data_IF_242251096463
#
_entry.id   IF_242251096463
#
_cell.length_a   1.000
_cell.length_b   1.000
_cell.length_c   1.000
_cell.angle_alpha   90.00
_cell.angle_beta   90.00
_cell.angle_gamma   90.00
#
_symmetry.space_group_name_H-M   'P 1'
#
loop_
_entity.id
_entity.type
_entity.pdbx_description
1 polymer ?
#
# COMPACT_ATOMS: atom_id res chain seq x y z
N UNK A 1 51.69 16.34 5.00
CA UNK A 1 51.06 15.46 4.44
C UNK A 1 49.18 15.85 4.04
N UNK A 2 49.26 15.83 3.04
CA UNK A 2 48.21 15.65 1.73
C UNK A 2 47.28 15.25 2.02
N UNK A 3 46.25 15.86 2.38
CA UNK A 3 44.64 15.44 2.37
C UNK A 3 44.38 14.74 0.50
N UNK A 4 43.95 13.93 0.74
CA UNK A 4 43.22 13.82 -0.36
C UNK A 4 41.40 13.80 -0.29
N UNK A 5 41.18 14.63 -1.07
CA UNK A 5 39.51 14.80 -1.48
C UNK A 5 39.17 14.33 -1.98
N UNK A 6 37.97 13.19 -1.66
CA UNK A 6 37.34 12.36 -2.78
C UNK A 6 36.38 13.27 -3.23
N UNK A 7 36.22 13.74 -4.37
CA UNK A 7 34.96 14.10 -4.78
C UNK A 7 34.45 13.25 -5.15
N UNK A 8 33.21 13.31 -4.70
CA UNK A 8 31.61 12.83 -5.66
C UNK A 8 31.14 12.86 -6.24
N UNK A 9 32.07 12.53 -7.81
CA UNK A 9 31.30 12.46 -9.19
C UNK A 9 29.81 12.20 -8.71
N UNK A 10 28.76 13.27 -9.42
CA UNK A 10 27.35 12.70 -9.53
C UNK A 10 27.37 11.71 -10.72
N UNK A 11 26.85 10.62 -10.53
CA UNK A 11 25.94 9.85 -11.72
C UNK A 11 24.87 8.94 -11.08
N UNK A 12 23.50 9.30 -12.15
CA UNK A 12 22.79 8.73 -11.79
C UNK A 12 21.74 8.67 -10.02
N UNK A 13 21.10 9.36 -9.90
CA UNK A 13 20.29 8.86 -8.42
C UNK A 13 19.82 7.32 -8.66
N UNK A 14 19.52 6.35 -8.30
CA UNK A 14 19.33 5.60 -8.04
C UNK A 14 17.87 5.56 -7.14
N UNK A 15 16.68 5.76 -7.76
CA UNK A 15 15.22 6.31 -7.64
C UNK A 15 14.92 5.13 -6.60
N UNK A 16 15.58 4.86 -5.41
CA UNK A 16 15.17 3.85 -4.71
C UNK A 16 14.54 5.20 -3.23
N UNK A 17 13.62 4.99 -3.21
CA UNK A 17 12.86 5.67 -1.69
C UNK A 17 13.81 5.03 -0.89
N UNK A 18 14.08 5.20 0.28
CA UNK A 18 14.59 4.52 0.99
C UNK A 18 13.32 3.91 2.05
N UNK A 19 13.95 2.01 1.45
CA UNK A 19 13.06 1.68 1.71
C UNK A 19 12.28 1.71 3.85
N UNK A 20 10.93 1.71 3.97
CA UNK A 20 10.49 1.79 5.47
C UNK A 20 11.17 0.47 5.83
N UNK A 21 12.39 0.97 6.69
CA UNK A 21 13.37 0.18 7.53
C UNK A 21 12.31 -1.07 8.90
N UNK A 22 10.99 -1.15 7.87
CA UNK A 22 10.00 -2.08 9.18
C UNK A 22 8.73 -2.90 8.05
N UNK A 23 8.78 -3.37 7.27
CA UNK A 23 7.69 -3.85 6.31
C UNK A 23 6.28 -4.40 7.24
N UNK A 24 4.88 -4.50 6.97
CA UNK A 24 4.07 -4.64 7.73
C UNK A 24 2.82 -5.68 6.82
N UNK A 25 2.31 -6.23 7.39
CA UNK A 25 0.97 -7.13 6.61
C UNK A 25 -0.06 -6.35 6.22
N UNK A 26 -0.81 -6.57 4.94
CA UNK A 26 -1.59 -5.90 5.01
C UNK A 26 -3.16 -5.94 6.13
N UNK A 27 -3.28 -7.04 6.90
CA UNK A 27 -4.28 -6.80 8.34
C UNK A 27 -3.45 -6.30 9.39
N UNK A 28 -2.03 -6.10 9.26
CA UNK A 28 -1.20 -5.28 10.18
C UNK A 28 -1.03 -6.26 11.84
N UNK A 29 -1.09 -7.90 11.70
CA UNK A 29 -0.58 -8.40 12.66
C UNK A 29 0.70 -8.61 12.29
N UNK A 30 1.48 -8.73 11.03
CA UNK A 30 3.13 -8.70 11.67
C UNK A 30 3.67 -7.55 11.17
N UNK A 31 4.89 -7.42 11.26
CA UNK A 31 5.83 -6.77 10.92
C UNK A 31 7.39 -7.56 11.08
N UNK A 32 8.03 -7.00 9.87
CA UNK A 32 9.54 -7.05 9.77
C UNK A 32 10.13 -6.47 9.57
N UNK A 33 11.15 -6.78 9.89
CA UNK A 33 12.89 -5.68 10.06
C UNK A 33 14.46 -6.07 10.21
N UNK A 34 15.44 -5.18 9.37
CA UNK A 34 16.45 -5.39 9.96
C UNK A 34 16.74 -5.04 10.80
N UNK A 35 17.24 -5.55 11.70
CA UNK A 35 17.78 -4.53 13.12
C UNK A 35 19.66 -4.61 13.33
N UNK A 36 19.76 -3.52 13.27
CA UNK A 36 21.28 -3.46 13.66
C UNK A 36 21.67 -3.42 15.32
N UNK A 37 22.16 -4.28 15.65
CA UNK A 37 22.83 -4.66 17.07
C UNK A 37 24.48 -4.94 17.07
N UNK A 38 25.46 -4.91 18.31
CA UNK A 38 27.01 -5.34 17.87
C UNK A 38 27.78 -5.44 16.99
N UNK A 39 27.13 -4.57 16.25
CA UNK A 39 27.91 -4.12 14.71
C UNK A 39 27.70 -5.31 13.54
N UNK A 40 26.43 -5.77 13.98
CA UNK A 40 25.65 -6.81 12.41
C UNK A 40 24.55 -6.83 12.54
N UNK A 41 23.89 -6.55 11.41
CA UNK A 41 22.64 -6.69 10.99
C UNK A 41 22.08 -8.09 11.33
N UNK A 42 20.69 -8.02 11.69
CA UNK A 42 19.51 -9.51 11.83
C UNK A 42 18.54 -8.88 11.66
N UNK A 43 17.72 -10.21 11.48
CA UNK A 43 15.90 -10.06 11.17
C UNK A 43 15.30 -9.98 12.85
N UNK A 44 14.18 -9.03 12.80
CA UNK A 44 12.98 -9.19 13.79
C UNK A 44 12.01 -9.22 13.42
N UNK A 45 10.85 -10.02 13.59
CA UNK A 45 9.29 -10.33 13.49
C UNK A 45 8.73 -9.23 14.39
N UNK A 46 8.05 -8.89 14.42
CA UNK A 46 7.32 -7.94 15.31
C UNK A 46 5.77 -8.80 15.11
N UNK A 47 4.72 -8.88 16.17
CA UNK A 47 3.84 -9.12 16.53
C UNK A 47 3.27 -7.85 17.09
N UNK A 48 2.22 -7.12 16.29
CA UNK A 48 1.88 -5.92 16.48
C UNK A 48 -0.14 -5.99 16.96
N UNK A 49 -0.74 -6.78 16.53
CA UNK A 49 -1.76 -7.41 17.03
C UNK A 49 -2.69 -7.79 18.74
N UNK A 50 -1.27 -8.06 19.22
CA UNK A 50 -1.49 -8.31 20.35
C UNK A 50 -1.65 -7.13 21.14
N UNK A 51 -2.03 -7.52 22.57
CA UNK A 51 -2.73 -6.38 23.47
C UNK A 51 -1.45 -5.77 24.17
N UNK A 52 0.17 -6.12 23.63
CA UNK A 52 1.14 -5.17 23.76
C UNK A 52 1.92 -5.72 22.24
N UNK A 53 2.99 -4.93 21.97
CA UNK A 53 3.79 -5.27 20.68
C UNK A 53 4.99 -5.84 21.17
N UNK A 54 5.54 -6.64 20.50
CA UNK A 54 6.71 -7.42 20.97
C UNK A 54 7.76 -8.02 19.45
N UNK A 55 9.05 -7.71 19.52
CA UNK A 55 10.05 -8.32 18.91
C UNK A 55 10.24 -9.57 19.01
N UNK A 56 10.20 -10.58 18.00
CA UNK A 56 11.46 -11.64 18.49
C UNK A 56 12.46 -11.50 17.56
N UNK A 57 13.54 -11.59 18.21
CA UNK A 57 14.93 -11.98 16.80
C UNK A 57 15.19 -12.90 16.01
N UNK A 58 15.34 -13.20 15.29
CA UNK A 58 15.47 -14.22 14.12
C UNK A 58 17.01 -14.55 14.12
N UNK A 59 17.93 -14.67 14.66
CA UNK A 59 19.28 -14.66 14.36
C UNK A 59 19.59 -16.09 13.28
N UNK A 60 20.26 -15.93 12.15
CA UNK A 60 20.81 -17.21 11.72
C UNK A 60 21.89 -17.14 12.05
N UNK A 61 22.52 -18.13 11.45
CA UNK A 61 23.85 -18.76 11.99
C UNK A 61 25.43 -17.76 11.46
N UNK A 62 24.55 -16.47 10.68
CA UNK A 62 25.55 -15.29 10.32
C UNK A 62 24.83 -14.06 10.24
N UNK A 63 25.70 -13.27 10.85
CA UNK A 63 25.08 -11.70 9.73
C UNK A 63 24.84 -11.39 8.68
N UNK A 64 23.82 -10.88 9.00
CA UNK A 64 23.09 -10.23 6.95
C UNK A 64 24.08 -9.13 7.22
N UNK A 65 24.34 -9.39 5.50
CA UNK A 65 24.96 -8.96 4.47
C UNK A 65 24.18 -7.43 4.14
N UNK A 66 24.76 -6.03 3.82
CA UNK A 66 23.96 -5.34 3.14
C UNK A 66 23.36 -5.30 2.16
N UNK A 67 22.32 -4.99 1.88
CA UNK A 67 21.47 -5.61 0.79
C UNK A 67 20.10 -6.87 0.75
N UNK A 68 20.44 -7.39 2.04
CA UNK A 68 18.90 -8.22 2.38
C UNK A 68 18.44 -7.64 3.00
N UNK A 69 16.97 -8.27 2.15
CA UNK A 69 15.67 -7.65 2.57
C UNK A 69 14.78 -9.02 3.37
N UNK A 70 13.91 -8.30 3.82
CA UNK A 70 13.15 -8.83 4.59
C UNK A 70 11.66 -8.65 4.63
N UNK A 71 10.27 -9.26 4.66
CA UNK A 71 8.98 -8.81 4.59
C UNK A 71 8.42 -10.03 5.50
N UNK A 72 7.22 -9.64 6.60
CA UNK A 72 6.34 -10.57 6.98
C UNK A 72 5.61 -10.97 5.89
N UNK A 73 5.49 -12.47 6.54
CA UNK A 73 4.27 -13.03 6.11
C UNK A 73 3.05 -13.21 6.92
N UNK A 74 1.54 -13.46 6.28
CA UNK A 74 0.54 -13.23 7.23
C UNK A 74 0.38 -14.59 8.48
N UNK A 75 1.17 -15.60 8.51
CA UNK A 75 1.30 -16.76 9.44
C UNK A 75 2.16 -16.48 10.29
N UNK A 76 2.84 -15.14 10.42
CA UNK A 76 4.01 -15.06 11.23
C UNK A 76 5.46 -15.10 11.12
N UNK A 77 5.90 -15.51 9.48
CA UNK A 77 7.23 -16.10 9.15
C UNK A 77 7.46 -14.77 8.76
N UNK A 78 8.88 -14.81 8.52
CA UNK A 78 9.67 -13.75 7.66
C UNK A 78 10.61 -14.34 6.36
N UNK A 79 9.80 -13.41 5.37
CA UNK A 79 10.63 -13.90 3.77
C UNK A 79 11.91 -13.25 4.55
N UNK A 80 12.88 -13.87 4.05
CA UNK A 80 14.41 -12.90 3.66
C UNK A 80 14.79 -13.61 2.22
N UNK A 81 15.52 -12.38 1.51
CA UNK A 81 15.95 -12.33 0.43
C UNK A 81 17.60 -12.01 0.56
N UNK A 82 18.56 -12.67 0.13
CA UNK A 82 19.65 -12.46 0.69
C UNK A 82 20.49 -12.76 -0.90
N UNK A 83 21.40 -11.84 -1.23
CA UNK A 83 22.08 -11.89 -2.47
C UNK A 83 23.41 -13.26 -2.24
N UNK A 84 23.51 -14.06 -2.68
CA UNK A 84 24.94 -14.88 -2.22
C UNK A 84 25.27 -15.34 -3.63
N UNK A 85 26.80 -15.25 -4.03
CA UNK A 85 27.40 -15.45 -5.12
C UNK A 85 26.42 -15.08 -6.38
N UNK A 86 25.81 -14.03 -6.22
CA UNK A 86 25.17 -13.61 -7.56
C UNK A 86 24.01 -13.62 -7.92
N UNK A 87 23.68 -14.52 -7.23
CA UNK A 87 21.91 -15.40 -6.68
C UNK A 87 20.65 -14.50 -5.77
N UNK A 88 19.62 -14.52 -5.88
CA UNK A 88 19.31 -13.77 -5.40
C UNK A 88 18.43 -15.46 -4.27
N UNK A 89 18.96 -15.52 -3.38
CA UNK A 89 18.52 -16.45 -2.39
C UNK A 89 17.52 -16.42 -1.33
N UNK A 90 16.41 -17.15 -1.75
CA UNK A 90 14.99 -16.69 -0.41
C UNK A 90 14.59 -18.00 0.38
N UNK A 91 14.26 -17.53 1.93
CA UNK A 91 14.15 -18.54 2.98
C UNK A 91 13.00 -17.76 3.69
N UNK A 92 12.28 -18.73 4.40
CA UNK A 92 11.21 -18.34 5.77
C UNK A 92 12.43 -18.49 6.88
N UNK A 93 12.26 -17.81 7.74
CA UNK A 93 12.71 -17.52 9.19
C UNK A 93 11.23 -17.23 9.84
N UNK A 94 11.27 -18.41 10.83
CA UNK A 94 9.98 -18.74 12.09
C UNK A 94 11.24 -19.19 13.53
N UNK A 95 10.32 -18.59 14.67
CA UNK A 95 10.80 -18.79 15.56
C UNK A 95 11.38 -20.45 16.28
N UNK A 96 11.69 -20.97 16.54
CA UNK A 96 12.19 -22.55 16.87
C UNK A 96 12.73 -22.46 18.53
N UNK A 97 12.03 -22.50 19.35
CA UNK A 97 12.53 -22.28 21.09
C UNK A 97 13.76 -21.31 21.04
N UNK A 98 14.99 -21.57 21.56
CA UNK A 98 15.92 -20.58 21.40
C UNK A 98 16.49 -19.75 20.33
N UNK A 99 16.21 -20.42 19.44
CA UNK A 99 16.96 -20.08 17.81
C UNK A 99 16.07 -19.89 16.68
N UNK A 100 16.30 -20.14 15.29
CA UNK A 100 15.58 -19.24 14.38
C UNK A 100 15.46 -20.86 13.28
N UNK A 101 14.28 -21.38 13.25
CA UNK A 101 14.35 -22.04 12.01
C UNK A 101 13.84 -21.71 10.70
N UNK A 102 15.33 -22.04 9.72
CA UNK A 102 15.27 -21.61 8.12
C UNK A 102 14.78 -22.60 7.07
N UNK A 103 13.89 -21.89 6.99
CA UNK A 103 13.16 -22.56 5.68
C UNK A 103 13.53 -22.29 4.32
N UNK A 104 14.60 -22.89 3.57
CA UNK A 104 14.93 -22.68 1.91
C UNK A 104 13.68 -22.91 1.23
N UNK A 105 13.50 -21.57 0.07
CA UNK A 105 12.44 -21.84 -0.72
C UNK A 105 13.28 -21.80 -1.99
N UNK A 106 14.00 -21.70 -2.46
CA UNK A 106 15.11 -21.61 -3.87
C UNK A 106 15.84 -20.01 -4.17
N UNK A 107 16.26 -20.23 -5.06
CA UNK A 107 17.27 -19.03 -5.83
C UNK A 107 16.24 -18.20 -7.08
N UNK A 108 16.43 -17.38 -7.23
CA UNK A 108 16.33 -16.35 -8.53
C UNK A 108 17.58 -16.13 -9.30
N UNK A 109 18.07 -16.32 -10.16
CA UNK A 109 19.42 -15.94 -10.99
C UNK A 109 19.34 -14.70 -11.98
N UNK A 110 19.78 -13.35 -11.92
CA UNK A 110 19.20 -12.64 -12.58
C UNK A 110 20.69 -12.70 -13.83
N UNK A 111 19.75 -12.58 -15.38
CA UNK A 111 21.08 -13.07 -16.08
C UNK A 111 21.80 -12.01 -16.43
N UNK A 112 21.46 -10.44 -16.54
CA UNK A 112 22.11 -9.05 -16.06
C UNK A 112 22.33 -8.89 -15.03
N UNK A 113 23.85 -8.29 -14.84
CA UNK A 113 24.48 -7.72 -13.97
C UNK A 113 23.94 -6.45 -13.37
N UNK A 114 23.31 -6.22 -14.65
CA UNK A 114 22.51 -4.55 -14.33
C UNK A 114 20.95 -4.72 -13.58
N UNK A 115 20.37 -6.13 -13.83
CA UNK A 115 19.23 -6.48 -13.25
C UNK A 115 19.15 -6.29 -11.83
N UNK A 116 17.91 -5.46 -11.16
CA UNK A 116 17.83 -5.34 -9.22
C UNK A 116 16.76 -5.94 -9.26
N UNK A 117 17.24 -6.85 -8.27
CA UNK A 117 15.89 -7.36 -7.78
C UNK A 117 15.82 -7.01 -6.41
N UNK A 118 14.21 -6.73 -6.43
CA UNK A 118 13.81 -6.34 -5.06
C UNK A 118 12.09 -7.25 -4.63
N UNK A 119 12.34 -7.07 -3.18
CA UNK A 119 10.60 -7.58 -3.11
C UNK A 119 9.72 -6.72 -3.43
N UNK A 120 8.31 -6.79 -3.52
CA UNK A 120 7.25 -5.93 -3.77
C UNK A 120 7.02 -5.67 -2.47
N UNK A 121 5.84 -4.72 -1.80
CA UNK A 121 5.09 -4.35 -0.46
C UNK A 121 4.16 -5.65 -0.23
N UNK A 122 4.05 -6.06 1.04
CA UNK A 122 3.14 -7.65 1.29
C UNK A 122 1.67 -7.58 0.16
N UNK A 123 1.93 -8.62 -0.14
CA UNK A 123 0.42 -9.09 -0.90
C UNK A 123 -0.56 -8.67 0.10
N UNK A 124 -1.82 -8.29 0.09
CA UNK A 124 -3.07 -7.59 0.59
C UNK A 124 -3.56 -9.50 1.53
N UNK A 125 -3.27 -11.04 0.57
CA UNK A 125 -3.64 -11.82 1.28
C UNK A 125 -2.47 -12.19 2.28
N UNK A 126 -1.59 -11.90 2.41
CA UNK A 126 -0.31 -12.17 3.80
C UNK A 126 0.15 -13.39 3.31
N UNK A 127 -0.24 -14.32 2.16
CA UNK A 127 0.02 -15.87 2.10
C UNK A 127 1.34 -15.77 1.16
N UNK A 128 1.43 -14.62 0.38
CA UNK A 128 2.44 -14.92 -1.10
C UNK A 128 3.24 -13.67 -0.65
N UNK A 129 4.35 -13.62 -1.12
CA UNK A 129 5.45 -12.73 -1.66
C UNK A 129 5.96 -12.66 -2.44
N UNK A 130 5.94 -11.54 -3.66
CA UNK A 130 6.17 -10.71 -4.91
C UNK A 130 7.67 -10.22 -4.79
N UNK A 131 8.32 -9.99 -6.09
CA UNK A 131 9.82 -9.85 -5.62
C UNK A 131 9.42 -8.91 -7.93
N UNK A 132 10.37 -8.12 -7.75
CA UNK A 132 10.43 -7.74 -9.37
C UNK A 132 11.81 -7.71 -9.57
N UNK A 133 12.32 -8.31 -11.02
CA UNK A 133 13.99 -8.29 -11.38
C UNK A 133 13.38 -7.12 -12.44
N UNK A 134 13.84 -6.04 -12.13
CA UNK A 134 13.74 -4.73 -13.50
C UNK A 134 15.52 -5.20 -13.82
N UNK A 135 15.54 -5.57 -15.34
CA UNK A 135 16.62 -5.50 -16.46
C UNK A 135 16.23 -4.18 -17.23
N UNK A 136 17.56 -4.10 -17.77
CA UNK A 136 17.18 -2.77 -18.91
C UNK A 136 16.24 -2.79 -20.25
N UNK A 137 15.70 -4.04 -20.42
CA UNK A 137 14.86 -4.25 -21.70
C UNK A 137 13.54 -4.37 -21.21
N UNK A 138 13.53 -5.55 -20.22
CA UNK A 138 12.25 -6.11 -19.49
C UNK A 138 12.44 -6.14 -18.20
N UNK A 139 11.18 -6.44 -17.07
CA UNK A 139 11.40 -6.72 -16.18
C UNK A 139 10.36 -7.97 -15.56
N UNK A 140 10.92 -8.66 -15.20
CA UNK A 140 10.37 -9.96 -14.01
C UNK A 140 9.50 -10.12 -13.39
N UNK A 141 8.28 -10.23 -13.20
CA UNK A 141 7.46 -10.66 -11.67
C UNK A 141 7.81 -11.94 -11.44
N UNK A 142 7.88 -12.32 -10.26
CA UNK A 142 8.24 -13.41 -9.79
C UNK A 142 7.49 -13.62 -8.02
N UNK A 143 6.92 -15.03 -8.25
CA UNK A 143 6.18 -15.83 -6.93
C UNK A 143 7.20 -16.19 -6.26
N UNK A 144 7.78 -15.68 -5.07
CA UNK A 144 9.26 -16.00 -4.38
C UNK A 144 8.54 -16.46 -2.80
N UNK A 145 7.60 -16.71 -2.58
CA UNK A 145 6.89 -17.29 -1.93
C UNK A 145 5.61 -17.77 -1.98
N UNK A 146 4.84 -18.84 -0.96
CA UNK A 146 3.86 -19.46 -1.29
C UNK A 146 3.40 -19.82 -2.44
N UNK A 147 4.30 -20.30 -3.06
CA UNK A 147 3.96 -21.25 -4.37
C UNK A 147 4.24 -22.64 -4.37
N UNK A 148 4.24 -23.76 -5.13
CA UNK A 148 4.62 -24.79 -4.97
C UNK A 148 5.86 -25.22 -4.82
N UNK A 149 7.04 -24.47 -5.92
CA UNK A 149 8.27 -25.35 -6.04
C UNK A 149 9.26 -24.53 -6.11
N UNK A 150 9.15 -23.34 -5.06
CA UNK A 150 9.98 -21.95 -4.92
C UNK A 150 9.79 -21.17 -6.04
N UNK A 151 10.68 -19.92 -5.64
CA UNK A 151 10.41 -18.64 -7.11
C UNK A 151 9.87 -19.15 -8.34
N UNK A 152 8.57 -18.75 -8.77
CA UNK A 152 8.00 -19.12 -9.84
C UNK A 152 7.61 -17.84 -10.77
N UNK A 153 8.21 -17.67 -12.31
CA UNK A 153 8.74 -16.34 -12.95
C UNK A 153 7.10 -16.31 -13.15
N UNK A 154 6.14 -15.40 -12.87
CA UNK A 154 4.56 -15.07 -13.31
C UNK A 154 4.30 -14.17 -14.63
N UNK A 155 5.22 -13.40 -14.66
CA UNK A 155 5.33 -12.39 -15.82
C UNK A 155 6.39 -11.72 -16.29
N UNK A 156 6.69 -11.62 -17.76
CA UNK A 156 7.61 -10.44 -18.14
C UNK A 156 7.27 -9.04 -18.80
N UNK A 157 7.29 -8.39 -18.35
CA UNK A 157 6.96 -6.80 -18.54
C UNK A 157 7.77 -6.21 -19.71
N UNK A 158 7.66 -6.02 -20.73
CA UNK A 158 8.99 -5.20 -21.67
C UNK A 158 8.75 -3.76 -20.95
N UNK A 159 10.12 -3.06 -21.25
CA UNK A 159 10.62 -1.79 -20.64
C UNK A 159 10.92 -2.63 -18.74
N UNK A 160 11.98 -1.33 -18.47
CA UNK A 160 12.11 -1.45 -16.99
C UNK A 160 10.71 -0.92 -16.20
N UNK A 161 10.55 -0.99 -14.91
CA UNK A 161 9.48 -0.91 -14.24
C UNK A 161 9.87 -1.00 -12.48
N UNK A 162 9.65 -0.28 -12.59
CA UNK A 162 9.68 0.45 -11.06
C UNK A 162 8.58 0.34 -9.72
N UNK A 163 8.12 0.89 -8.38
CA UNK A 163 6.85 1.01 -7.92
C UNK A 163 6.61 -0.53 -7.06
N UNK A 164 5.01 -0.73 -7.64
CA UNK A 164 4.59 -2.22 -7.23
C UNK A 164 3.33 -1.66 -6.42
N UNK A 165 2.28 -1.50 -6.74
CA UNK A 165 1.14 -0.95 -5.86
C UNK A 165 0.05 -1.96 -6.25
N UNK A 166 -0.99 -3.28 -5.02
CA UNK A 166 -1.75 -3.15 -5.17
C UNK A 166 -3.32 -2.89 -5.53
N UNK A 167 -3.70 -3.31 -6.34
CA UNK A 167 -5.00 -2.45 -6.99
C UNK A 167 -6.05 -3.21 -6.56
N UNK A 168 -6.57 -4.40 -5.71
CA UNK A 168 -6.96 -5.43 -5.38
C UNK A 168 -6.82 -5.99 -3.89
N UNK A 169 -7.46 -6.68 -3.39
CA UNK A 169 -7.47 -7.16 -2.07
C UNK A 169 -7.16 -8.91 -2.36
N UNK A 170 -6.71 -9.57 -3.50
CA UNK A 170 -7.06 -10.78 -3.57
C UNK A 170 -5.34 -11.25 -4.18
N UNK A 171 -4.45 -9.83 -4.74
CA UNK A 171 -3.07 -9.56 -4.88
C UNK A 171 -3.59 -9.99 -6.25
N UNK A 172 -4.29 -9.58 -7.09
CA UNK A 172 -4.30 -10.07 -8.68
C UNK A 172 -3.19 -8.98 -9.68
N UNK A 173 -4.19 -7.67 -9.33
CA UNK A 173 -3.90 -6.85 -10.13
C UNK A 173 -2.16 -5.89 -9.31
N UNK A 174 -1.62 -5.64 -10.14
CA UNK A 174 -0.39 -5.02 -9.42
C UNK A 174 -0.39 -4.27 -10.87
N UNK A 175 0.01 -2.30 -9.62
CA UNK A 175 0.71 -1.57 -10.98
C UNK A 175 2.29 -1.24 -10.90
N UNK A 176 2.43 -0.93 -11.77
CA UNK A 176 3.99 -1.07 -11.73
C UNK A 176 4.12 0.31 -12.97
N UNK A 177 5.40 1.09 -12.41
CA UNK A 177 5.45 2.20 -12.87
C UNK A 177 6.56 1.90 -14.13
N UNK A 178 6.59 1.85 -15.43
CA UNK A 178 7.00 1.77 -16.72
C UNK A 178 7.68 2.50 -17.27
N UNK A 179 9.03 2.27 -17.10
CA UNK A 179 9.77 3.51 -18.38
C UNK A 179 9.65 3.07 -19.76
N UNK A 180 9.47 3.84 -20.61
CA UNK A 180 8.86 3.98 -21.76
C UNK A 180 9.23 5.07 -22.73
N UNK A 181 10.29 5.48 -23.83
CA UNK A 181 9.62 6.79 -24.67
C UNK A 181 10.79 7.75 -23.81
N UNK A 182 11.56 7.14 -22.74
CA UNK A 182 11.74 8.27 -21.90
C UNK A 182 11.19 8.92 -20.88
N UNK A 183 9.77 8.72 -20.61
CA UNK A 183 9.13 8.85 -19.92
C UNK A 183 8.35 7.46 -18.95
N UNK A 184 8.22 8.10 -17.51
CA UNK A 184 7.23 7.04 -17.53
C UNK A 184 5.84 6.76 -17.00
N UNK A 185 5.08 5.92 -17.21
CA UNK A 185 3.98 5.62 -17.13
C UNK A 185 3.03 4.44 -16.11
N UNK A 186 2.38 5.06 -15.84
CA UNK A 186 1.98 3.55 -14.86
C UNK A 186 0.88 2.48 -15.52
N UNK A 187 1.09 1.59 -15.32
CA UNK A 187 0.58 0.09 -16.05
C UNK A 187 -0.25 -0.57 -14.74
N UNK A 188 -1.10 -1.71 -15.24
CA UNK A 188 -1.46 -2.83 -14.76
C UNK A 188 -0.93 -4.14 -15.51
N UNK A 189 -0.28 -4.80 -14.18
CA UNK A 189 -0.45 -5.98 -14.78
C UNK A 189 -1.31 -7.65 -13.89
N UNK A 190 -1.66 -7.90 -15.01
CA UNK A 190 -3.00 -9.00 -14.66
C UNK A 190 -2.18 -10.85 -14.50
N UNK A 191 -1.79 -10.50 -12.76
CA UNK A 191 -1.23 -11.90 -12.92
C UNK A 191 -2.13 -13.29 -12.60
N UNK A 192 -3.39 -13.13 -12.80
CA UNK A 192 -4.27 -14.27 -12.83
C UNK A 192 -4.13 -14.64 -14.33
N UNK A 193 -3.85 -13.38 -15.75
CA UNK A 193 -3.88 -13.38 -16.59
C UNK A 193 -2.69 -13.72 -17.30
N UNK A 194 -1.85 -14.21 -16.81
CA UNK A 194 -0.61 -14.31 -17.04
C UNK A 194 0.36 -13.07 -17.51
N UNK A 195 0.14 -12.33 -16.76
CA UNK A 195 0.91 -10.70 -16.81
C UNK A 195 0.55 -9.97 -17.83
N UNK A 196 -0.98 -10.33 -18.02
CA UNK A 196 -1.60 -8.80 -19.07
C UNK A 196 -1.56 -7.69 -18.94
N UNK A 197 -0.94 -7.11 -19.87
CA UNK A 197 -0.64 -5.12 -19.15
C UNK A 197 -1.82 -4.49 -19.88
N UNK A 198 -1.92 -3.95 -19.18
CA UNK A 198 -3.00 -2.48 -19.35
C UNK A 198 -2.48 -1.15 -19.04
N UNK A 199 -2.58 0.20 -19.73
CA UNK A 199 -2.23 1.52 -19.24
C UNK A 199 -3.27 1.52 -18.08
N UNK A 200 -2.73 2.25 -17.16
CA UNK A 200 -3.15 2.27 -15.77
C UNK A 200 -3.28 4.26 -15.94
N UNK A 201 -2.35 4.59 -15.77
CA UNK A 201 -1.78 6.49 -15.54
C UNK A 201 -0.76 7.19 -16.76
N UNK A 202 -1.82 7.77 -17.25
CA UNK A 202 -0.91 9.00 -18.22
C UNK A 202 -1.71 10.23 -18.72
N UNK A 203 -1.09 10.92 -17.61
CA UNK A 203 -2.01 12.56 -17.98
C UNK A 203 -1.34 13.24 -18.83
N UNK A 204 -0.12 13.55 -19.45
CA UNK A 204 0.25 14.46 -20.34
C UNK A 204 1.12 13.02 -21.25
N UNK A 205 1.64 13.68 -22.26
CA UNK A 205 2.27 12.56 -23.40
C UNK A 205 3.84 12.80 -22.81
N UNK A 206 4.27 13.19 -22.40
CA UNK A 206 5.71 13.94 -21.96
C UNK A 206 6.07 14.07 -20.39
N UNK A 207 4.87 13.68 -19.97
CA UNK A 207 5.03 13.52 -18.40
C UNK A 207 5.53 12.34 -17.61
N UNK A 208 5.82 12.38 -16.54
CA UNK A 208 6.28 11.22 -15.80
C UNK A 208 5.21 11.14 -14.71
N UNK A 209 4.28 9.93 -14.68
CA UNK A 209 2.71 9.80 -14.22
C UNK A 209 3.47 8.02 -13.43
N UNK A 210 3.41 8.85 -11.68
CA UNK A 210 4.01 7.55 -11.26
C UNK A 210 2.80 7.25 -10.07
N UNK A 211 2.19 5.64 -10.19
CA UNK A 211 1.00 5.54 -8.95
C UNK A 211 2.21 5.05 -7.25
N UNK A 212 1.75 5.95 -6.37
CA UNK A 212 2.53 5.83 -4.68
C UNK A 212 1.50 4.78 -3.78
N UNK A 213 0.79 5.19 -3.95
CA UNK A 213 -0.15 3.98 -3.10
C UNK A 213 -2.00 4.12 -4.12
N UNK A 214 -2.09 2.91 -3.39
CA UNK A 214 -3.80 2.60 -3.54
C UNK A 214 -4.79 2.27 -2.56
N UNK A 215 -5.94 2.93 -2.43
CA UNK A 215 -6.90 1.67 -1.46
C UNK A 215 -8.24 1.21 -2.23
N UNK A 216 -8.12 -0.36 -2.29
CA UNK A 216 -8.96 -1.09 -2.87
C UNK A 216 -10.15 -1.21 -2.86
N UNK A 217 -10.66 -0.19 -1.43
CA UNK A 217 -12.05 -0.38 -1.16
C UNK A 217 -12.60 0.93 -1.43
N UNK A 218 -11.88 2.09 -1.61
CA UNK A 218 -12.37 3.56 -1.69
C UNK A 218 -12.00 3.69 -3.16
N UNK A 219 -11.12 3.18 -4.16
CA UNK A 219 -10.72 3.19 -4.77
C UNK A 219 -9.90 4.73 -4.81
N UNK A 220 -9.43 5.23 -4.13
CA UNK A 220 -8.51 5.93 -3.53
C UNK A 220 -6.88 5.71 -4.69
N UNK A 221 -6.77 6.73 -5.36
CA UNK A 221 -5.20 6.88 -5.94
C UNK A 221 -4.15 7.99 -5.00
N UNK A 222 -3.15 7.76 -5.01
CA UNK A 222 -2.22 8.64 -4.44
C UNK A 222 -1.09 8.99 -6.00
N UNK A 223 -0.97 9.72 -6.59
CA UNK A 223 -0.06 9.70 -7.60
C UNK A 223 0.88 10.75 -7.80
N UNK A 224 2.23 10.77 -7.86
CA UNK A 224 3.22 11.47 -8.30
C UNK A 224 3.24 11.47 -9.87
N UNK A 225 2.81 12.91 -10.24
CA UNK A 225 3.31 13.65 -11.65
C UNK A 225 3.84 14.81 -12.24
N UNK A 226 4.58 15.37 -13.15
CA UNK A 226 5.09 16.73 -13.67
C UNK A 226 3.96 16.98 -14.50
N UNK A 227 3.21 16.49 -14.69
CA UNK A 227 1.95 17.07 -16.35
C UNK A 227 1.23 18.25 -15.25
N UNK A 228 1.57 18.62 -14.81
CA UNK A 228 0.57 20.20 -14.05
C UNK A 228 1.62 21.43 -13.92
N UNK A 229 3.19 20.93 -13.94
CA UNK A 229 4.07 21.65 -14.02
C UNK A 229 5.19 20.82 -14.47
N UNK A 230 5.28 20.99 -15.55
CA UNK A 230 6.79 20.26 -16.31
C UNK A 230 8.25 20.40 -15.45
N UNK A 231 8.97 18.98 -15.01
CA UNK A 231 10.09 19.00 -14.86
C UNK A 231 9.88 19.11 -13.31
N UNK A 232 8.81 19.57 -12.14
CA UNK A 232 8.46 19.25 -11.36
C UNK A 232 7.48 18.33 -10.69
N UNK A 233 7.75 17.50 -10.05
CA UNK A 233 7.14 16.50 -9.61
C UNK A 233 6.31 17.06 -8.72
N UNK A 234 4.58 16.99 -8.53
CA UNK A 234 3.82 17.00 -7.12
C UNK A 234 2.76 15.80 -7.26
N UNK A 235 2.66 16.05 -5.86
CA UNK A 235 1.45 15.31 -5.79
C UNK A 235 -0.04 15.49 -5.86
N UNK A 236 -0.40 14.06 -6.56
CA UNK A 236 -2.30 14.24 -6.83
C UNK A 236 -2.99 13.34 -6.22
N UNK A 237 -4.02 12.98 -6.69
CA UNK A 237 -5.03 11.70 -6.45
C UNK A 237 -6.01 11.89 -7.45
N UNK A 238 -6.23 10.81 -7.83
CA UNK A 238 -7.40 10.74 -8.59
C UNK A 238 -8.44 8.92 -8.17
N UNK A 239 -9.44 8.80 -8.88
CA UNK A 239 -10.36 7.80 -8.43
C UNK A 239 -10.11 6.33 -9.38
N UNK A 240 -9.80 5.28 -8.99
CA UNK A 240 -9.55 4.04 -9.65
C UNK A 240 -10.64 3.56 -10.94
N UNK A 241 -10.83 4.13 -11.94
CA UNK A 241 -11.92 3.50 -13.13
C UNK A 241 -12.32 4.78 -13.11
N UNK A 242 -12.59 6.07 -12.47
CA UNK A 242 -13.09 7.15 -12.97
C UNK A 242 -12.74 8.20 -14.40
N UNK A 243 -13.54 8.59 -14.87
CA UNK A 243 -13.10 9.64 -15.97
C UNK A 243 -12.78 11.22 -15.57
N UNK A 244 -12.99 11.54 -13.98
CA UNK A 244 -12.44 12.44 -13.79
C UNK A 244 -11.18 13.20 -13.71
N UNK A 245 -10.42 13.64 -14.01
CA UNK A 245 -9.25 14.25 -13.98
C UNK A 245 -8.30 13.78 -12.77
N UNK A 246 -7.25 14.06 -12.58
CA UNK A 246 -6.50 14.15 -11.92
C UNK A 246 -6.13 15.01 -11.03
N UNK A 247 -6.47 15.47 -9.29
CA UNK A 247 -5.83 16.40 -8.62
C UNK A 247 -4.73 17.05 -8.26
N UNK A 248 -4.33 18.16 -8.07
CA UNK A 248 -3.10 18.27 -7.48
C UNK A 248 -3.43 19.56 -6.34
N UNK A 249 -3.78 18.65 -5.57
CA UNK A 249 -4.20 20.19 -4.30
C UNK A 249 -2.38 20.77 -4.35
N UNK A 250 -2.84 22.13 -3.96
CA UNK A 250 -1.68 23.08 -3.44
C UNK A 250 -1.01 22.89 -1.66
N UNK A 251 -2.16 22.65 -1.48
CA UNK A 251 -2.11 21.65 0.32
C UNK A 251 -0.71 20.41 0.25
N UNK A 252 -0.58 20.04 -0.38
CA UNK A 252 0.45 18.98 -0.68
C UNK A 252 1.47 19.94 -1.30
N UNK A 253 1.78 20.54 -2.00
CA UNK A 253 3.18 21.84 -1.66
C UNK A 253 3.64 22.08 -0.96
N UNK A 254 4.74 21.32 -0.29
CA UNK A 254 6.12 21.87 0.73
C UNK A 254 6.53 22.37 0.34
N UNK A 255 7.32 23.39 0.21
CA UNK A 255 8.25 23.68 -0.26
C UNK A 255 9.55 23.23 0.47
N UNK A 256 11.27 23.24 -0.02
CA UNK A 256 12.34 22.86 0.43
C UNK A 256 11.91 21.38 1.40
N UNK A 257 10.60 20.36 1.24
CA UNK A 257 10.20 19.22 2.00
C UNK A 257 9.97 18.50 0.80
N UNK A 258 10.42 16.89 0.79
CA UNK A 258 10.10 15.83 0.46
C UNK A 258 8.92 15.17 1.09
N UNK A 259 7.87 14.78 0.14
CA UNK A 259 6.39 14.60 0.96
C UNK A 259 6.35 12.77 0.19
N UNK A 260 6.03 12.13 1.20
CA UNK A 260 6.17 10.76 0.71
C UNK A 260 4.48 10.11 1.35
N UNK A 261 3.38 9.37 0.46
CA UNK A 261 2.66 8.77 1.18
C UNK A 261 2.62 7.58 1.75
N UNK A 262 2.36 7.02 3.10
CA UNK A 262 2.68 5.58 3.21
C UNK A 262 1.72 4.73 4.08
N UNK A 263 0.51 5.41 3.86
CA UNK A 263 -0.67 4.72 4.21
C UNK A 263 -2.01 5.58 3.99
N UNK A 264 -2.58 4.44 3.72
CA UNK A 264 -4.42 5.10 3.03
C UNK A 264 -5.42 5.08 3.85
N UNK A 265 -6.27 5.46 5.03
CA UNK A 265 -7.19 4.67 5.77
C UNK A 265 -8.18 3.51 4.93
N UNK A 266 -8.36 2.58 4.99
CA UNK A 266 -9.37 1.32 4.68
C UNK A 266 -10.49 1.72 4.92
N UNK A 267 -11.49 0.61 4.71
CA UNK A 267 -12.99 0.95 4.73
C UNK A 267 -13.47 1.86 4.51
N UNK A 268 -13.60 3.08 4.25
CA UNK A 268 -14.20 4.34 3.19
C UNK A 268 -14.28 3.77 2.27
N UNK A 269 -15.36 2.71 2.08
CA UNK A 269 -15.88 2.18 0.67
C UNK A 269 -16.68 3.49 0.02
N UNK A 270 -16.25 3.37 -1.34
CA UNK A 270 -16.76 4.51 -2.60
C UNK A 270 -16.72 6.34 -1.76
N UNK A 271 -15.78 6.21 -1.00
CA UNK A 271 -16.19 7.59 -0.54
C UNK A 271 -14.13 7.82 -0.06
N UNK A 272 -13.41 7.71 -1.48
CA UNK A 272 -12.14 8.09 -1.48
C UNK A 272 -11.89 9.71 -0.85
N UNK A 273 -13.28 10.58 -1.03
CA UNK A 273 -12.73 12.21 -0.90
C UNK A 273 -12.33 12.13 1.00
N UNK A 274 -12.96 10.96 1.86
CA UNK A 274 -12.95 10.51 3.22
C UNK A 274 -11.29 10.17 3.75
N UNK A 275 -10.93 9.24 2.81
CA UNK A 275 -9.59 8.44 3.12
C UNK A 275 -8.77 9.30 4.27
N UNK A 276 -8.04 9.19 4.86
CA UNK A 276 -6.93 10.22 5.70
C UNK A 276 -5.61 9.57 4.96
N UNK A 277 -5.10 10.21 4.69
CA UNK A 277 -3.85 9.29 4.04
C UNK A 277 -2.55 9.72 4.99
N UNK A 278 -1.92 9.44 5.52
CA UNK A 278 -0.83 9.22 6.07
C UNK A 278 0.58 9.89 5.23
N UNK A 279 1.20 10.84 5.50
CA UNK A 279 2.87 11.16 4.73
C UNK A 279 3.75 11.12 6.07
N UNK A 280 5.05 10.78 5.21
CA UNK A 280 6.11 11.38 5.63
C UNK A 280 6.64 12.58 5.19
N UNK A 281 6.91 13.47 5.62
CA UNK A 281 7.44 14.98 5.23
C UNK A 281 9.16 14.71 5.77
N UNK A 282 9.72 14.53 4.86
CA UNK A 282 11.46 14.95 4.95
C UNK A 282 11.97 16.57 4.51
N UNK A 283 12.07 17.49 5.28
CA UNK A 283 12.34 18.68 5.35
C UNK A 283 13.67 19.07 5.68
N UNK A 284 14.17 20.31 6.12
CA UNK A 284 15.68 20.58 6.62
C UNK A 284 15.84 20.55 8.05
N UNK A 285 14.76 20.30 8.74
CA UNK A 285 15.15 20.24 10.33
C UNK A 285 14.85 18.88 10.42
N UNK A 286 14.49 17.43 9.17
CA UNK A 286 14.38 16.03 9.81
C UNK A 286 13.19 15.77 8.97
N UNK A 287 12.63 14.46 9.74
CA UNK A 287 11.58 14.08 9.27
C UNK A 287 10.22 14.03 10.23
N UNK A 288 8.97 14.27 10.01
CA UNK A 288 7.92 14.40 10.57
C UNK A 288 7.11 13.73 9.62
N UNK A 289 5.50 13.21 10.30
CA UNK A 289 4.41 12.85 9.98
C UNK A 289 3.72 13.70 9.54
N UNK A 290 2.62 13.84 8.58
CA UNK A 290 1.35 14.68 8.14
C UNK A 290 0.41 13.92 8.03
N UNK A 291 -0.68 13.94 7.84
CA UNK A 291 -2.14 13.63 7.28
C UNK A 291 -2.75 14.38 6.63
N UNK A 292 -3.56 14.02 5.55
CA UNK A 292 -4.54 14.83 4.53
C UNK A 292 -5.50 14.04 4.11
N UNK A 293 -6.68 14.54 4.15
CA UNK A 293 -7.84 13.99 3.25
C UNK A 293 -8.34 14.64 1.82
N UNK A 294 -8.43 13.95 0.86
CA UNK A 294 -8.91 14.80 -0.26
C UNK A 294 -9.95 15.66 0.32
N UNK A 295 -11.03 15.93 0.84
CA UNK A 295 -12.01 16.33 1.35
C UNK A 295 -11.96 17.62 1.90
N UNK A 296 -10.11 17.64 2.37
CA UNK A 296 -9.85 19.13 3.19
C UNK A 296 -8.36 19.32 2.33
N UNK A 297 -8.58 20.52 2.82
CA UNK A 297 -7.84 21.52 1.95
C UNK A 297 -6.47 22.07 2.69
N UNK A 298 -6.34 21.16 3.85
CA UNK A 298 -5.36 21.61 4.78
C UNK A 298 -4.60 20.26 5.22
N UNK A 299 -2.80 19.99 5.40
CA UNK A 299 -2.35 19.00 6.08
C UNK A 299 -2.47 19.58 7.29
N UNK A 300 -3.00 18.12 8.21
CA UNK A 300 -2.44 18.19 9.62
C UNK A 300 -1.16 17.59 9.86
N UNK A 301 -0.04 18.14 10.32
CA UNK A 301 1.27 17.98 11.28
C UNK A 301 1.18 17.21 12.39
N UNK A 302 1.96 16.08 12.34
CA UNK A 302 1.70 15.58 13.93
C UNK A 302 3.25 15.47 13.88
N UNK A 303 3.72 15.75 15.50
CA UNK A 303 5.40 15.37 15.73
C UNK A 303 5.81 13.56 15.86
N UNK A 304 6.64 13.08 15.35
CA UNK A 304 6.96 11.79 14.69
C UNK A 304 7.60 11.27 16.07
N UNK A 305 6.90 10.41 16.79
CA UNK A 305 7.61 9.76 18.30
C UNK A 305 9.11 9.70 17.60
N UNK A 306 9.56 9.89 19.09
CA UNK A 306 11.31 9.47 18.96
C UNK A 306 11.62 8.16 18.55
N UNK A 307 12.15 7.65 17.95
CA UNK A 307 12.16 6.17 17.43
C UNK A 307 11.59 5.93 16.04
N UNK A 308 11.01 6.00 15.31
CA UNK A 308 9.84 6.08 14.76
C UNK A 308 10.59 5.89 13.02
N UNK A 309 10.01 4.29 12.61
CA UNK A 309 10.50 3.87 11.85
C UNK A 309 9.56 4.38 10.58
N UNK A 310 10.56 5.51 10.03
CA UNK A 310 10.50 6.93 9.04
C UNK A 310 9.80 5.84 7.97
N UNK A 311 8.75 6.12 7.55
CA UNK A 311 7.93 5.74 6.40
C UNK A 311 7.11 4.27 6.56
N UNK A 312 7.01 3.95 7.67
CA UNK A 312 6.37 2.82 8.16
C UNK A 312 4.70 3.20 8.69
N UNK A 313 3.96 2.71 8.64
CA UNK A 313 3.01 3.05 9.51
C UNK A 313 1.72 2.26 8.65
N UNK A 314 0.39 2.31 9.71
CA UNK A 314 -0.77 1.82 8.96
C UNK A 314 -2.02 2.49 9.28
N UNK A 315 -2.94 3.09 8.92
CA UNK A 315 -4.48 3.57 9.27
C UNK A 315 -4.96 1.83 9.62
N UNK A 316 -5.82 2.12 10.97
CA UNK A 316 -7.11 1.33 11.38
C UNK A 316 -8.23 1.41 10.58
N UNK A 317 -9.36 1.15 10.34
CA UNK A 317 -10.65 1.37 9.45
C UNK A 317 -11.04 2.73 10.45
N UNK A 318 -11.25 2.82 11.70
CA UNK A 318 -11.78 3.70 12.85
C UNK A 318 -11.20 4.41 12.55
N UNK A 319 -10.09 5.34 12.00
CA UNK A 319 -9.54 6.43 11.78
C UNK A 319 -8.19 6.18 13.44
N UNK A 320 -7.42 5.75 13.45
CA UNK A 320 -6.06 5.47 13.88
C UNK A 320 -4.99 4.83 13.36
N UNK A 321 -4.06 5.51 13.34
CA UNK A 321 -2.62 5.95 12.80
C UNK A 321 -1.88 5.32 13.88
N UNK A 322 -1.02 3.66 13.29
CA UNK A 322 -0.61 2.75 14.11
C UNK A 322 1.00 3.49 13.44
N UNK A 323 1.65 3.87 14.04
CA UNK A 323 3.18 3.95 13.75
C UNK A 323 4.55 3.44 14.28
N UNK A 324 5.23 2.53 14.26
CA UNK A 324 6.09 1.46 14.89
C UNK A 324 7.63 2.66 14.92
N UNK A 325 7.92 2.25 16.14
CA UNK A 325 8.72 2.56 16.71
C UNK A 325 9.58 2.26 17.69
N UNK A 326 11.09 2.05 17.39
CA UNK A 326 12.18 1.85 18.36
C UNK A 326 13.43 2.74 18.61
N UNK A 327 13.62 2.26 20.09
CA UNK A 327 14.75 2.85 20.80
C UNK A 327 15.53 2.51 21.58
N UNK A 328 16.18 2.77 22.36
CA UNK A 328 17.31 1.69 22.79
C UNK A 328 16.93 0.75 24.53
N UNK A 329 15.46 1.95 24.89
CA UNK A 329 14.96 1.47 26.27
C UNK A 329 13.27 0.58 25.29
N UNK A 330 13.22 1.06 24.92
CA UNK A 330 11.82 0.21 23.52
C UNK A 330 12.37 -0.35 22.67
N UNK A 331 12.24 -1.60 22.72
CA UNK A 331 13.16 -2.33 21.46
C UNK A 331 11.86 -2.42 19.80
N UNK A 332 10.36 -2.76 20.80
CA UNK A 332 9.26 -2.60 19.74
C UNK A 332 8.10 -2.40 20.58
N UNK A 333 8.09 -1.58 19.98
CA UNK A 333 6.86 -0.09 20.13
C UNK A 333 5.66 0.21 18.75
N UNK A 334 4.66 0.81 19.62
CA UNK A 334 3.79 1.11 18.29
C UNK A 334 2.65 2.33 18.89
N UNK A 335 3.48 3.65 18.69
CA UNK A 335 2.18 4.84 18.85
C UNK A 335 0.64 4.72 17.88
N UNK A 336 -0.19 5.02 18.82
CA UNK A 336 -1.20 5.19 18.72
C UNK A 336 -1.75 6.83 18.38
N UNK A 337 -2.26 6.97 17.16
CA UNK A 337 -2.58 8.26 16.74
C UNK A 337 -4.26 8.62 16.42
N UNK A 338 -4.97 9.14 17.57
CA UNK A 338 -6.48 9.15 16.97
C UNK A 338 -6.52 10.26 15.97
N UNK A 339 -6.85 10.28 15.15
CA UNK A 339 -6.79 11.50 13.82
C UNK A 339 -8.53 11.73 13.66
N UNK A 340 -8.92 12.96 14.49
CA UNK A 340 -10.32 13.46 14.26
C UNK A 340 -10.45 13.77 12.56
N UNK A 341 -11.77 13.27 12.02
CA UNK A 341 -11.67 13.63 10.93
C UNK A 341 -12.40 15.09 11.09
N UNK A 342 -11.97 15.79 10.39
CA UNK A 342 -12.38 17.08 10.30
C UNK A 342 -14.07 17.15 9.57
N UNK A 343 -14.76 18.44 10.42
CA UNK A 343 -15.77 18.43 10.15
C UNK A 343 -15.94 19.23 9.06
N UNK A 344 -16.30 18.63 8.02
CA UNK A 344 -16.23 19.47 6.56
C UNK A 344 -17.68 20.80 7.08
N UNK A 345 -17.03 21.57 7.74
CA UNK A 345 -18.29 22.95 7.40
C UNK A 345 -18.59 23.26 6.81
N UNK A 346 -19.81 23.02 5.96
CA UNK A 346 -20.41 23.67 4.95
C UNK A 346 -20.32 25.28 4.50
N UNK A 347 -19.45 25.23 3.33
CA UNK A 347 -19.55 27.00 3.63
C UNK A 347 -20.34 28.11 3.72
N UNK A 348 -20.84 28.74 4.73
CA UNK A 348 -22.10 29.71 4.93
C UNK A 348 -22.31 30.80 3.78
N UNK A 349 -23.06 29.96 2.82
CA UNK A 349 -22.99 30.79 1.70
C UNK A 349 -23.42 32.28 2.16
N UNK A 350 -22.31 33.26 1.89
CA UNK A 350 -22.31 34.77 2.28
C UNK A 350 -22.84 35.57 1.01
N UNK A 351 -24.02 35.65 1.92
CA UNK A 351 -24.87 36.78 1.26
C UNK A 351 -24.85 38.03 1.00
N UNK A 352 -23.86 38.31 -0.20
CA UNK A 352 -24.13 39.42 -0.69
C UNK A 352 -23.50 39.64 -2.76
N UNK A 353 -24.89 39.92 -2.55
CA UNK A 353 -25.73 40.75 -2.94
C UNK A 353 -25.23 40.73 -5.19
N UNK A 354 -26.18 40.53 -5.44
CA UNK A 354 -26.37 40.68 -6.96
C UNK A 354 -27.58 42.08 -6.25
N UNK A 355 -27.66 43.09 -6.92
CA UNK A 355 -28.96 44.58 -7.05
C UNK A 355 -27.95 45.88 -6.88
N UNK A 356 -27.86 45.49 -8.59
CA UNK A 356 -27.51 46.96 -9.17
C UNK A 356 -29.18 47.56 -9.27
N UNK A 357 -29.05 49.18 -8.58
CA UNK A 357 -30.60 50.01 -8.60
C UNK A 357 -31.08 50.27 -9.42
N UNK A 358 -32.49 50.50 -9.53
CA UNK A 358 -32.67 51.96 -10.62
C UNK A 358 -33.97 52.10 -9.26
N UNK A 359 -34.37 53.95 -9.51
CA UNK A 359 -35.04 54.18 -8.39
C UNK A 359 -36.64 55.19 -9.30
N UNK A 360 -37.56 55.00 -8.34
CA UNK A 360 -37.92 56.01 -8.19
C UNK A 360 -39.53 55.70 -7.42
N UNK A 361 -39.81 57.15 -6.71
CA UNK A 361 -40.93 57.28 -5.50
C UNK A 361 -42.28 56.95 -5.44
N UNK A 362 -43.05 56.25 -4.18
CA UNK A 362 -43.84 57.51 -3.67
C UNK A 362 -44.82 56.97 -2.34
N UNK A 363 -44.73 57.66 -1.65
CA UNK A 363 -45.59 57.86 -0.35
C UNK A 363 -46.06 56.59 0.49
N UNK A 364 -45.94 56.82 1.88
CA UNK A 364 -46.37 56.37 2.80
C UNK A 364 -47.81 56.62 3.74
N UNK A 365 -48.85 57.01 4.37
CA UNK A 365 -48.54 55.58 5.47
C UNK A 365 -49.36 54.54 5.97
N UNK A 366 -49.04 53.92 7.23
CA UNK A 366 -49.80 53.41 7.90
C UNK A 366 -48.95 52.23 9.17
N UNK A 367 -49.01 52.93 9.85
CA UNK A 367 -48.69 51.56 11.33
C UNK A 367 -50.37 51.92 12.33
N UNK A 368 -50.26 51.04 13.29
CA UNK A 368 -49.30 50.17 14.51
C UNK A 368 -49.69 49.08 14.61
N UNK A 369 -48.82 48.09 15.05
CA UNK A 369 -49.17 47.91 16.81
C UNK A 369 -48.65 46.34 16.76
N UNK A 370 -47.78 45.74 18.04
CA UNK A 370 -48.09 44.46 18.37
C UNK A 370 -46.62 43.18 18.79
N UNK A 371 -45.61 43.45 19.11
CA UNK A 371 -45.06 43.30 20.90
C UNK A 371 -45.06 41.84 21.14
N UNK A 372 -43.92 41.36 21.70
CA UNK A 372 -43.96 40.32 22.99
C UNK A 372 -43.62 39.28 22.43
N UNK A 373 -42.02 38.94 22.63
CA UNK A 373 -41.40 38.19 23.04
C UNK A 373 -41.61 37.98 24.43
N UNK A 374 -41.27 36.53 25.31
CA UNK A 374 -40.05 35.82 25.45
C UNK A 374 -40.69 34.58 26.08
N UNK A 375 -39.28 33.73 26.13
CA UNK A 375 -39.08 32.44 26.36
C UNK A 375 -39.08 31.72 27.60
N UNK A 376 -38.32 30.56 28.36
CA UNK A 376 -38.63 29.57 28.54
C UNK A 376 -39.28 28.66 29.85
N UNK A 377 -39.66 27.44 30.22
CA UNK A 377 -39.33 26.62 31.17
C UNK A 377 -39.47 24.98 30.84
N UNK A 378 -38.93 24.55 31.28
CA UNK A 378 -38.64 22.53 30.83
C UNK A 378 -39.92 22.21 32.02
N UNK A 379 -40.16 20.56 31.80
CA UNK A 379 -41.05 20.09 32.33
C UNK A 379 -40.14 18.51 32.88
N UNK A 380 -39.89 18.30 34.26
CA UNK A 380 -39.28 17.01 35.18
C UNK A 380 -40.51 16.19 34.98
N UNK A 381 -40.16 15.36 35.11
CA UNK A 381 -40.55 13.69 35.74
C UNK A 381 -41.53 13.45 35.79
N UNK A 382 -41.98 11.98 35.59
CA UNK A 382 -42.89 11.18 36.46
C UNK A 382 -42.09 9.55 36.03
N UNK A 383 -42.91 8.82 36.97
CA UNK A 383 -41.69 7.52 36.97
C UNK A 383 -42.41 5.95 36.64
N UNK A 384 -41.78 4.94 35.94
CA UNK A 384 -41.94 3.79 36.65
C UNK A 384 -43.13 2.57 36.69
N UNK A 385 -43.02 1.64 36.67
CA UNK A 385 -42.83 0.54 36.79
C UNK A 385 -42.82 -1.09 35.54
N UNK A 386 -42.22 -2.40 35.24
CA UNK A 386 -42.00 -3.32 34.78
C UNK A 386 -41.79 -4.25 34.76
N UNK A 387 -40.87 -5.20 35.53
CA UNK A 387 -39.72 -6.59 34.86
C UNK A 387 -40.74 -7.58 34.45
N UNK A 388 -40.32 -8.32 34.37
CA UNK A 388 -39.40 -9.26 34.93
C UNK A 388 -37.91 -10.10 34.61
N UNK A 389 -37.17 -10.54 35.79
CA UNK A 389 -36.60 -11.33 35.87
C UNK A 389 -36.55 -12.59 35.72
N UNK A 390 -34.98 -13.56 35.34
CA UNK A 390 -34.67 -14.41 35.56
C UNK A 390 -33.30 -14.97 36.19
N UNK A 391 -32.63 -16.04 37.17
CA UNK A 391 -31.24 -15.93 38.07
C UNK A 391 -31.01 -17.03 37.55
N UNK A 392 -30.03 -17.54 38.14
CA UNK A 392 -29.16 -18.88 37.67
C UNK A 392 -28.09 -18.93 38.05
N UNK A 393 -27.40 -19.36 38.81
CA UNK A 393 -25.75 -19.70 39.65
C UNK A 393 -25.48 -21.00 39.31
N UNK A 394 -24.59 -21.76 39.30
CA UNK A 394 -23.82 -22.22 40.55
C UNK A 394 -22.08 -22.07 40.51
N UNK A 395 -21.54 -22.15 41.81
CA UNK A 395 -20.47 -22.05 42.67
C UNK A 395 -20.05 -23.24 42.36
N UNK A 396 -18.58 -23.46 42.21
CA UNK A 396 -17.66 -24.85 42.37
C UNK A 396 -16.15 -23.72 42.72
N UNK A 397 -15.71 -24.41 43.83
CA UNK A 397 -14.61 -23.49 44.68
C UNK A 397 -13.75 -25.23 44.08
N UNK A 398 -12.25 -24.55 43.77
CA UNK A 398 -10.85 -25.21 43.46
C UNK A 398 -10.15 -24.87 43.62
N UNK A 399 -8.96 -24.94 44.33
CA UNK A 399 -7.36 -24.13 44.21
C UNK A 399 -6.32 -25.12 43.20
N UNK A 400 -5.01 -24.71 42.54
CA UNK A 400 -4.83 -25.68 41.35
C UNK A 400 -3.56 -26.90 42.07
N UNK A 401 -3.63 -27.11 40.67
CA UNK A 401 -2.48 -28.77 40.80
C UNK A 401 -1.93 -28.65 39.31
N UNK A 402 -1.08 -29.11 38.86
CA UNK A 402 -0.38 -29.66 37.68
C UNK A 402 1.10 -30.14 38.22
N UNK A 403 1.43 -30.91 37.28
CA UNK A 403 1.61 -30.83 36.06
C UNK A 403 1.83 -32.07 35.13
N UNK A 404 1.57 -32.31 34.48
CA UNK A 404 1.34 -33.89 33.39
C UNK A 404 1.02 -33.78 31.97
N UNK A 405 1.77 -34.79 31.53
CA UNK A 405 2.52 -34.49 29.86
C UNK A 405 1.46 -34.35 29.27
N UNK A 406 1.73 -33.34 27.80
CA UNK A 406 0.81 -33.44 26.79
C UNK A 406 1.37 -34.24 25.83
N UNK A 407 0.88 -35.60 25.32
CA UNK A 407 1.04 -36.62 24.29
C UNK A 407 0.33 -35.34 22.76
N UNK A 408 2.30 -35.77 21.91
CA UNK A 408 1.85 -35.13 20.49
C UNK A 408 0.90 -36.21 20.18
N UNK A 409 -0.01 -35.20 19.03
CA UNK A 409 -0.69 -36.55 18.25
C UNK A 409 0.41 -36.99 17.14
N UNK A 410 0.24 -37.82 17.13
CA UNK A 410 1.11 -38.32 15.42
C UNK A 410 0.04 -38.41 14.48
N UNK A 411 1.36 -38.37 13.24
CA UNK A 411 0.37 -37.84 12.08
C UNK A 411 0.47 -38.96 11.40
N UNK A 412 0.14 -39.49 10.44
CA UNK A 412 0.21 -41.24 9.74
C UNK A 412 1.30 -41.21 8.15
N UNK A 413 2.35 -41.70 8.51
CA UNK A 413 3.29 -42.38 7.48
C UNK A 413 2.62 -42.48 6.38
N UNK A 414 2.98 -42.24 5.15
CA UNK A 414 2.68 -42.52 4.00
C UNK A 414 3.45 -44.02 3.48
N UNK A 415 2.30 -44.48 2.48
CA UNK A 415 2.96 -46.09 2.35
C UNK A 415 4.07 -45.59 0.93
N UNK A 416 5.16 -46.20 0.82
CA UNK A 416 6.09 -46.41 -0.41
C UNK A 416 5.51 -47.40 -1.45
N UNK A 417 6.10 -48.08 -2.48
CA UNK A 417 5.36 -48.87 -3.55
C UNK A 417 4.37 -49.43 -4.13
N UNK A 418 4.07 -49.09 -4.85
CA UNK A 418 3.88 -49.46 -6.32
C UNK A 418 3.91 -49.58 -7.87
N UNK A 419 4.77 -50.05 -8.49
CA UNK A 419 4.92 -50.77 -9.57
C UNK A 419 3.89 -50.27 -11.03
N UNK A 420 4.82 -49.54 -11.74
CA UNK A 420 4.38 -49.50 -13.06
C UNK A 420 3.63 -50.94 -14.12
N UNK A 421 2.21 -50.71 -14.66
CA UNK A 421 2.71 -51.22 -15.82
C UNK A 421 2.52 -50.12 -17.48
N UNK A 422 3.45 -50.47 -18.43
CA UNK A 422 3.10 -49.88 -19.50
C UNK A 422 1.99 -50.83 -20.28
N UNK A 423 1.22 -49.54 -20.79
CA UNK A 423 0.20 -49.85 -22.01
C UNK A 423 0.30 -48.61 -23.19
N UNK A 424 1.11 -49.00 -23.92
CA UNK A 424 1.26 -48.61 -25.56
C UNK A 424 -0.26 -49.21 -26.16
N UNK A 425 -0.54 -47.89 -25.97
CA UNK A 425 -2.30 -47.46 -27.41
C UNK A 425 -1.79 -46.42 -28.15
N UNK A 426 -1.66 -46.95 -29.79
CA UNK A 426 -1.92 -46.12 -30.77
C UNK A 426 -2.87 -44.71 -31.08
N UNK A 427 -2.42 -44.05 -31.41
CA UNK A 427 -4.06 -42.83 -31.66
C UNK A 427 -3.90 -42.70 -33.36
N UNK A 428 -4.67 -43.07 -33.92
CA UNK A 428 -4.81 -42.98 -35.57
C UNK A 428 -5.32 -41.21 -35.34
N UNK A 429 -4.68 -40.58 -36.67
CA UNK A 429 -4.55 -39.58 -37.66
C UNK A 429 -6.51 -39.71 -37.91
N UNK A 430 -7.08 -38.60 -37.75
CA UNK A 430 -8.25 -38.13 -38.46
C UNK A 430 -8.22 -37.13 -38.72
N UNK A 431 -8.45 -36.51 -40.11
CA UNK A 431 -8.43 -35.59 -40.70
C UNK A 431 -10.11 -35.15 -41.05
N UNK A 432 -10.22 -33.61 -41.07
CA UNK A 432 -11.62 -32.92 -41.26
C UNK A 432 -12.64 -32.68 -41.15
N UNK A 433 -12.93 -31.62 -40.75
CA UNK A 433 -13.92 -30.67 -41.20
C UNK A 433 -14.20 -29.51 -41.04
N UNK A 434 -13.90 -28.04 -41.01
CA UNK A 434 -14.31 -27.01 -40.67
C UNK A 434 -16.06 -26.82 -40.66
N UNK A 435 -16.37 -25.80 -39.93
CA UNK A 435 -17.32 -24.97 -40.49
C UNK A 435 -17.31 -22.99 -40.28
N UNK A 436 -17.65 -23.22 -41.21
CA UNK A 436 -17.73 -21.43 -41.26
C UNK A 436 -18.21 -20.36 -40.24
N UNK A 437 -17.48 -19.27 -39.64
CA UNK A 437 -17.62 -17.98 -38.80
C UNK A 437 -19.04 -17.71 -39.05
N UNK A 438 -19.22 -17.03 -38.01
CA UNK A 438 -19.96 -15.56 -37.94
C UNK A 438 -18.78 -14.56 -37.35
N UNK A 439 -18.05 -13.39 -38.36
CA UNK A 439 -17.16 -12.48 -38.33
C UNK A 439 -17.90 -11.57 -37.50
N UNK A 440 -17.89 -11.19 -36.29
CA UNK A 440 -17.64 -9.77 -35.23
C UNK A 440 -16.96 -8.46 -35.37
N UNK A 441 -18.13 -7.43 -35.82
CA UNK A 441 -17.36 -6.22 -36.15
C UNK A 441 -15.95 -5.38 -35.36
N UNK A 442 -15.29 -5.10 -36.11
CA UNK A 442 -13.80 -4.47 -35.62
C UNK A 442 -14.45 -3.07 -35.26
N UNK A 443 -14.29 -2.31 -33.89
CA UNK A 443 -14.11 -1.15 -33.83
C UNK A 443 -13.13 -0.32 -34.39
N UNK A 444 -13.67 0.37 -35.92
CA UNK A 444 -12.47 1.38 -36.50
C UNK A 444 -13.10 2.72 -35.89
N UNK A 445 -11.67 3.57 -35.69
CA UNK A 445 -11.69 4.95 -35.40
C UNK A 445 -12.61 5.59 -35.61
N UNK A 446 -13.59 6.46 -35.71
CA UNK A 446 -14.18 7.65 -36.43
C UNK A 446 -13.86 8.68 -36.04
N UNK A 447 -13.22 9.43 -36.36
CA UNK A 447 -12.92 10.86 -36.97
C UNK A 447 -12.69 11.77 -35.87
N UNK A 448 -11.26 12.43 -36.10
CA UNK A 448 -10.28 13.41 -36.59
C UNK A 448 -11.84 14.01 -37.56
N UNK A 449 -12.39 15.41 -36.81
CA UNK A 449 -12.94 16.55 -37.65
C UNK A 449 -12.01 17.70 -38.62
N UNK A 450 -12.22 17.77 -39.49
CA UNK A 450 -10.86 18.11 -40.61
C UNK A 450 -10.99 19.84 -40.50
N UNK A 451 -9.85 19.87 -40.92
CA UNK A 451 -9.25 21.39 -40.56
C UNK A 451 -9.35 21.64 -41.79
N UNK A 452 -10.70 22.56 -42.55
CA UNK A 452 -10.65 22.80 -43.94
C UNK A 452 -9.41 23.37 -43.98
N UNK A 453 -8.82 23.83 -45.35
CA UNK A 453 -7.98 24.66 -45.87
C UNK A 453 -8.94 25.85 -46.42
N UNK A 454 -8.53 27.20 -45.89
CA UNK A 454 -8.70 28.78 -46.77
C UNK A 454 -7.62 28.88 -47.06
N UNK A 455 -6.94 28.91 -48.48
CA UNK A 455 -5.89 29.49 -49.42
C UNK A 455 -6.74 30.58 -50.03
N UNK A 456 -6.25 31.55 -50.60
CA UNK A 456 -6.46 32.72 -51.34
C UNK A 456 -6.98 34.10 -50.48
N UNK A 457 -6.04 35.15 -51.05
CA UNK A 457 -5.76 36.04 -51.77
C UNK A 457 -4.50 36.65 -51.08
#
# INVERSE_FOLDING_TARGET
>A
MTACAIELSAAGADDGAPEAGCSITADGAYAARLAWKDGSWFPERWTLDGPEPYAVPLPGNQPEEPGTEVQPLGDGRVLIRRLVAGRHVFSLLYPTGPGTGELPLGAVECADASTRLRLLPPAPGGAYAYALAAGPRSTAVWLVAGGAFGPELLAEVPGRCSGGVWLDGTGRLLALDREAGGHTKAIVVDLGRGGEVSPLLQIAADSDDRLLLADPDSGLLLIASDAPSPGQERLGWGVLGSTLPVRFPESLRMPDCVVRPFAIQPGQVLTPERCAVALRVDGPLGSWVAVWRPAERQVCHLPAPVGWLAGAGRWTGDGVLLLPYATEEVRCGLVRVAVPAGEVRPRAASPHALTAAAPDAAHAPGSPAGSVVPVPTAPGGLTVPGGPTVSGVPTVSGVPTAPGGLTVPDWPAAPADAVAPEVSAAVPETVESEPLRPVAPRPVPLQQAPLGRLVTK
#
